data_IF_217091779967
#
_entry.id   IF_217091779967
#
_cell.length_a   1.000
_cell.length_b   1.000
_cell.length_c   1.000
_cell.angle_alpha   90.00
_cell.angle_beta   90.00
_cell.angle_gamma   90.00
#
_symmetry.space_group_name_H-M   'P 1'
#
loop_
_entity.id
_entity.type
_entity.pdbx_description
1 polymer ?
#
# COMPACT_ATOMS: atom_id res chain seq x y z
N UNK A 1 -9.85 25.62 29.37
CA UNK A 1 -8.73 25.49 28.11
C UNK A 1 -8.45 24.05 28.15
N UNK A 2 -8.92 22.70 26.99
CA UNK A 2 -8.53 21.50 27.12
C UNK A 2 -7.31 21.27 26.90
N UNK A 3 -6.41 20.26 27.27
CA UNK A 3 -5.09 20.10 27.22
C UNK A 3 -5.05 18.50 26.46
N UNK A 4 -6.07 18.69 25.34
CA UNK A 4 -6.56 17.62 23.93
C UNK A 4 -5.68 18.34 22.87
N UNK A 5 -5.44 19.71 23.00
CA UNK A 5 -4.85 20.14 21.33
C UNK A 5 -3.42 20.31 21.31
N UNK A 6 -2.73 19.78 22.19
CA UNK A 6 -1.27 19.78 22.48
C UNK A 6 -0.13 18.71 21.71
N UNK A 7 -0.96 17.49 21.24
CA UNK A 7 -0.61 16.50 20.83
C UNK A 7 -0.75 16.02 18.99
N UNK A 8 -1.33 17.45 19.24
CA UNK A 8 -1.65 17.33 16.86
C UNK A 8 -0.88 18.39 16.50
N UNK A 9 0.03 18.92 17.22
CA UNK A 9 1.60 20.15 17.20
C UNK A 9 2.38 19.24 16.18
N UNK A 10 2.61 18.02 17.07
CA UNK A 10 4.26 17.35 16.90
C UNK A 10 4.16 16.80 15.69
N UNK A 11 3.33 16.65 14.54
CA UNK A 11 3.44 16.46 13.34
C UNK A 11 3.33 17.81 12.10
N UNK A 12 3.41 18.90 12.83
CA UNK A 12 3.17 20.04 11.84
C UNK A 12 4.11 20.95 10.96
N UNK A 13 5.07 19.98 11.14
CA UNK A 13 6.57 20.87 10.04
C UNK A 13 6.54 19.84 8.87
N UNK A 14 5.37 18.81 8.89
CA UNK A 14 6.08 17.97 7.40
C UNK A 14 4.99 18.41 6.57
N UNK A 15 5.17 19.27 5.16
CA UNK A 15 5.01 19.51 4.06
C UNK A 15 4.07 17.90 3.66
N UNK A 16 2.74 18.15 3.17
CA UNK A 16 2.17 17.23 2.78
C UNK A 16 2.72 17.24 0.93
N UNK A 17 3.02 15.84 0.59
CA UNK A 17 3.46 15.88 -0.85
C UNK A 17 2.26 16.12 -1.99
N UNK A 18 2.78 16.82 -2.97
CA UNK A 18 1.66 16.96 -4.30
C UNK A 18 1.32 15.48 -4.94
N UNK A 19 2.38 14.78 -4.79
CA UNK A 19 1.96 13.35 -5.63
C UNK A 19 3.11 12.56 -5.18
N UNK A 20 2.53 11.02 -4.83
CA UNK A 20 3.59 10.20 -4.09
C UNK A 20 3.19 9.15 -5.55
N UNK A 21 4.33 8.41 -5.60
CA UNK A 21 4.50 7.23 -6.56
C UNK A 21 4.46 5.53 -5.39
N UNK A 22 3.49 4.87 -5.70
CA UNK A 22 3.57 3.49 -4.67
C UNK A 22 3.65 3.02 -5.65
N UNK A 23 4.09 1.45 -5.46
CA UNK A 23 4.29 0.38 -6.39
C UNK A 23 3.84 -0.74 -5.63
N UNK A 24 3.44 -1.55 -5.79
CA UNK A 24 3.52 -3.01 -5.85
C UNK A 24 4.23 -4.36 -6.92
N UNK A 25 4.34 -5.37 -5.98
CA UNK A 25 4.87 -5.99 -6.67
C UNK A 25 4.28 -7.02 -8.08
N UNK A 26 4.68 -7.09 -9.24
CA UNK A 26 4.21 -7.67 -10.33
C UNK A 26 3.29 -9.29 -10.18
N UNK A 27 4.00 -10.08 -9.31
CA UNK A 27 3.45 -11.12 -8.86
C UNK A 27 2.10 -11.21 -8.21
N UNK A 28 1.55 -9.53 -7.63
CA UNK A 28 0.51 -9.46 -6.84
C UNK A 28 -0.95 -9.91 -7.62
N UNK A 29 -2.07 -10.64 -6.89
CA UNK A 29 -2.90 -11.06 -7.64
C UNK A 29 -4.19 -9.80 -8.44
N UNK A 30 -4.56 -9.84 -9.06
CA UNK A 30 -5.11 -8.86 -9.90
C UNK A 30 -6.89 -8.61 -8.65
N UNK A 31 -6.95 -9.29 -7.98
CA UNK A 31 -8.18 -8.80 -6.70
C UNK A 31 -6.86 -8.37 -5.75
N UNK A 32 -5.89 -8.45 -5.45
CA UNK A 32 -5.32 -7.36 -4.21
C UNK A 32 -4.95 -6.24 -5.26
N UNK A 33 -4.84 -5.69 -6.48
CA UNK A 33 -4.37 -4.94 -7.33
C UNK A 33 -6.10 -4.58 -7.16
N UNK A 34 -6.76 -5.12 -7.42
CA UNK A 34 -8.37 -4.53 -7.76
C UNK A 34 -8.58 -3.51 -5.71
N UNK A 35 -8.18 -4.46 -4.93
CA UNK A 35 -8.45 -3.45 -3.79
C UNK A 35 -7.91 -2.11 -3.49
N UNK A 36 -6.20 -2.72 -3.93
CA UNK A 36 -5.14 -1.30 -3.50
C UNK A 36 -5.94 -0.11 -4.23
N UNK A 37 -6.30 -0.28 -5.96
CA UNK A 37 -6.23 0.94 -6.89
C UNK A 37 -7.99 1.59 -6.54
N UNK A 38 -8.83 1.29 -5.21
CA UNK A 38 -9.61 1.84 -5.15
C UNK A 38 -9.09 3.07 -4.36
N UNK A 39 -10.15 4.06 -4.50
CA UNK A 39 -10.17 5.34 -4.08
C UNK A 39 -10.39 5.51 -2.45
N UNK A 40 -10.98 4.37 -2.19
CA UNK A 40 -11.34 4.14 -0.51
C UNK A 40 -10.29 3.59 -0.01
N UNK A 41 -8.73 3.24 -0.82
CA UNK A 41 -7.73 2.24 -0.23
C UNK A 41 -6.81 3.69 0.10
N UNK A 42 -7.08 4.21 -1.05
CA UNK A 42 -6.50 5.71 -1.25
C UNK A 42 -6.34 6.71 -0.14
N UNK A 43 -7.81 7.03 -0.02
CA UNK A 43 -8.23 8.01 0.99
C UNK A 43 -8.23 7.17 2.62
N UNK A 44 -7.99 6.15 2.79
CA UNK A 44 -7.43 5.31 3.40
C UNK A 44 -6.11 5.77 3.93
N UNK A 45 -5.16 5.70 2.72
CA UNK A 45 -3.42 5.50 3.40
C UNK A 45 -3.20 7.04 3.45
N UNK A 46 -4.00 8.43 2.82
CA UNK A 46 -3.90 9.15 2.92
C UNK A 46 -4.42 10.06 4.84
N UNK A 47 -5.24 9.17 5.45
CA UNK A 47 -5.74 8.95 6.54
C UNK A 47 -4.22 8.49 7.63
N UNK A 48 -4.03 7.67 7.28
CA UNK A 48 -2.88 6.55 8.23
C UNK A 48 -1.78 6.84 8.10
N UNK A 49 -1.17 7.06 6.52
CA UNK A 49 0.35 7.19 6.42
C UNK A 49 0.97 9.01 6.83
N UNK A 50 0.00 9.41 7.95
CA UNK A 50 0.99 10.84 8.11
C UNK A 50 1.83 11.13 8.20
N UNK A 51 2.96 9.89 8.82
CA UNK A 51 4.44 10.10 9.28
C UNK A 51 4.79 10.14 8.40
N UNK A 52 6.48 10.68 8.53
CA UNK A 52 7.30 11.33 7.34
C UNK A 52 7.65 9.84 6.48
N UNK A 53 7.04 10.50 5.18
CA UNK A 53 7.70 9.37 3.89
C UNK A 53 8.77 9.76 3.44
N UNK A 54 9.49 8.74 2.66
CA UNK A 54 10.68 8.73 2.03
C UNK A 54 10.62 7.86 0.99
N UNK A 55 11.25 8.52 -0.13
CA UNK A 55 11.73 7.57 -1.48
C UNK A 55 12.32 6.02 -1.09
N UNK A 56 11.61 4.60 -1.27
CA UNK A 56 12.60 3.60 -0.88
C UNK A 56 11.68 2.63 0.59
N UNK A 57 10.57 3.73 1.06
CA UNK A 57 9.65 3.52 1.96
C UNK A 57 9.40 2.13 1.71
N UNK A 58 8.88 1.16 2.25
CA UNK A 58 7.98 -0.11 2.45
C UNK A 58 7.74 -0.80 3.11
N UNK A 59 5.90 -0.68 3.16
CA UNK A 59 5.35 -1.58 3.85
C UNK A 59 4.73 -2.44 3.46
N UNK A 60 4.22 -3.74 4.55
CA UNK A 60 2.99 -4.23 4.40
C UNK A 60 1.52 -4.13 4.58
N UNK A 61 1.16 -4.07 3.80
CA UNK A 61 -0.79 -2.96 4.13
C UNK A 61 -1.64 -4.40 3.61
N UNK A 62 -2.71 -4.42 5.12
CA UNK A 62 -3.21 -5.28 4.74
C UNK A 62 -4.76 -5.20 4.07
N UNK A 63 -5.24 -5.86 2.85
CA UNK A 63 -6.10 -5.19 1.61
C UNK A 63 -7.47 -6.38 1.92
N UNK A 64 -7.27 -7.24 2.74
CA UNK A 64 -8.50 -8.14 3.93
C UNK A 64 -8.38 -9.59 3.55
N UNK A 65 -9.19 -10.25 3.71
CA UNK A 65 -9.25 -11.88 4.25
C UNK A 65 -9.52 -12.82 2.71
N UNK A 66 -8.99 -13.41 2.01
CA UNK A 66 -9.56 -13.89 0.71
C UNK A 66 -10.79 -15.25 0.86
N UNK A 67 -10.97 -15.72 0.59
CA UNK A 67 -12.13 -16.56 0.29
C UNK A 67 -11.58 -17.84 1.58
N UNK A 68 -10.90 -18.53 1.29
CA UNK A 68 -10.24 -19.19 2.54
C UNK A 68 -9.77 -18.75 3.68
N UNK A 69 -9.94 -17.63 3.99
CA UNK A 69 -9.04 -17.05 5.63
C UNK A 69 -7.74 -16.97 5.37
N UNK A 70 -6.97 -16.49 4.71
CA UNK A 70 -5.89 -16.27 4.54
C UNK A 70 -6.20 -14.79 4.05
N UNK A 71 -4.92 -14.51 5.33
CA UNK A 71 -4.96 -12.79 4.86
C UNK A 71 -3.97 -12.01 3.63
N UNK A 72 -4.11 -11.28 3.29
CA UNK A 72 -3.40 -11.00 2.21
C UNK A 72 -2.73 -9.42 2.54
N UNK A 73 -1.35 -9.75 2.65
CA UNK A 73 -1.14 -8.42 3.30
C UNK A 73 0.24 -7.63 1.64
N UNK A 74 -0.06 -6.39 1.13
CA UNK A 74 0.43 -6.30 0.19
C UNK A 74 1.24 -5.26 0.27
N UNK A 75 2.84 -5.77 -0.10
CA UNK A 75 3.92 -5.23 0.08
C UNK A 75 4.30 -3.86 -1.14
N UNK A 76 3.68 -2.63 -0.01
CA UNK A 76 3.90 -1.61 -0.79
C UNK A 76 5.46 -0.78 -0.74
N UNK A 77 5.36 -0.22 -1.57
CA UNK A 77 6.72 0.84 -1.85
C UNK A 77 6.77 2.05 -1.95
N UNK A 78 7.50 3.18 -1.63
CA UNK A 78 7.26 4.25 -2.47
C UNK A 78 8.36 4.54 -3.38
N UNK A 79 7.72 4.61 -4.38
CA UNK A 79 9.30 4.54 -5.63
C UNK A 79 9.28 6.38 -5.54
N UNK A 80 9.11 7.30 -5.18
CA UNK A 80 8.43 8.90 -5.60
C UNK A 80 7.86 9.62 -4.89
N UNK A 81 8.45 10.55 -4.08
CA UNK A 81 7.49 11.57 -3.69
C UNK A 81 8.34 13.19 -4.89
N UNK A 82 7.08 13.81 -4.53
CA UNK A 82 7.04 15.34 -5.90
C UNK A 82 6.44 16.30 -4.53
N UNK A 83 7.24 17.04 -4.02
CA UNK A 83 7.37 18.18 -3.27
C UNK A 83 6.54 17.17 -1.81
N UNK A 84 7.19 17.73 -0.61
CA UNK A 84 6.55 17.33 0.98
C UNK A 84 7.59 15.95 1.29
N UNK A 85 6.66 15.23 2.42
CA UNK A 85 7.42 14.61 2.63
C UNK A 85 6.42 13.49 3.97
N UNK A 86 4.98 14.08 3.44
CA UNK A 86 4.21 13.19 4.35
C UNK A 86 2.66 12.87 2.84
N UNK A 87 2.20 12.17 3.32
CA UNK A 87 0.57 11.49 3.04
C UNK A 87 -0.61 13.02 3.00
N UNK A 88 -0.59 14.03 2.39
CA UNK A 88 -2.17 14.49 2.99
C UNK A 88 -3.39 14.17 2.39
N UNK A 89 -4.24 14.97 2.79
CA UNK A 89 -5.81 15.07 2.23
C UNK A 89 -5.57 15.28 0.45
N UNK A 90 -5.02 16.29 0.06
CA UNK A 90 -4.80 16.24 -1.71
C UNK A 90 -3.78 15.89 -2.11
N UNK A 91 -2.74 15.11 -1.73
CA UNK A 91 -1.83 14.10 -2.28
C UNK A 91 -2.22 13.49 -3.20
N UNK A 92 -1.86 13.28 -4.55
CA UNK A 92 -1.68 12.49 -5.63
C UNK A 92 -1.27 10.92 -5.32
N UNK A 93 -1.92 9.99 -5.37
CA UNK A 93 -1.62 8.50 -5.29
C UNK A 93 -1.45 8.09 -6.85
N UNK A 94 -0.18 7.94 -7.25
CA UNK A 94 0.13 7.15 -8.26
C UNK A 94 0.68 5.68 -8.41
N UNK A 95 0.13 4.71 -8.84
CA UNK A 95 0.14 3.48 -8.95
C UNK A 95 1.03 2.71 -9.63
N UNK A 96 2.30 2.17 -9.29
CA UNK A 96 3.16 1.48 -10.06
C UNK A 96 3.56 0.30 -10.34
N UNK A 97 3.96 -0.55 -11.12
CA UNK A 97 4.14 -2.03 -11.00
C UNK A 97 5.58 -2.39 -10.80
N UNK A 98 5.83 -2.94 -9.68
CA UNK A 98 7.83 -3.25 -9.55
C UNK A 98 8.04 -4.81 -10.08
N UNK A 99 9.17 -4.93 -10.76
CA UNK A 99 9.31 -6.30 -10.87
C UNK A 99 9.63 -6.95 -9.19
N UNK A 100 8.76 -8.30 -8.98
CA UNK A 100 8.84 -9.32 -7.59
C UNK A 100 10.42 -9.57 -7.75
N UNK A 101 11.04 -8.61 -6.99
CA UNK A 101 12.23 -9.20 -6.21
C UNK A 101 12.03 -10.19 -6.11
N UNK A 102 12.48 -11.63 -7.04
CA UNK A 102 11.78 -12.88 -6.21
C UNK A 102 12.11 -13.33 -5.08
N UNK A 103 11.35 -13.04 -4.18
CA UNK A 103 11.11 -14.13 -2.88
C UNK A 103 11.10 -15.48 -3.25
N UNK A 104 11.81 -16.01 -3.30
CA UNK A 104 11.48 -17.83 -2.96
C UNK A 104 11.22 -17.71 -1.74
N UNK A 105 9.54 -17.83 -1.81
CA UNK A 105 8.60 -17.72 -0.67
C UNK A 105 7.26 -18.36 -1.12
N UNK A 106 7.14 -19.29 -0.94
CA UNK A 106 5.78 -19.97 -0.43
C UNK A 106 4.34 -19.92 -1.48
N UNK A 107 4.71 -19.67 -2.95
CA UNK A 107 3.61 -20.55 -3.53
C UNK A 107 4.08 -21.51 -4.91
N UNK A 108 4.53 -22.39 -4.60
CA UNK A 108 4.42 -23.91 -5.37
C UNK A 108 2.87 -23.67 -5.98
N UNK A 109 3.07 -23.14 -7.15
CA UNK A 109 1.48 -23.05 -7.66
C UNK A 109 1.34 -24.83 -8.27
N UNK A 110 -0.22 -25.03 -6.82
CA UNK A 110 -0.83 -26.48 -7.61
C UNK A 110 -2.04 -25.80 -8.70
N UNK A 111 -1.17 -25.87 -10.44
CA UNK A 111 -1.78 -25.54 -11.33
C UNK A 111 -0.79 -26.68 -12.32
N UNK A 112 -1.53 -27.86 -12.65
CA UNK A 112 -1.74 -28.58 -13.52
C UNK A 112 -2.21 -30.26 -12.59
N UNK A 113 -3.58 -29.92 -12.99
CA UNK A 113 -4.24 -31.29 -12.79
C UNK A 113 -5.88 -30.82 -11.92
N UNK A 114 -6.72 -30.19 -13.00
CA UNK A 114 -8.37 -30.54 -12.55
C UNK A 114 -8.46 -31.87 -12.81
N UNK A 115 -9.64 -32.69 -11.90
CA UNK A 115 -10.14 -34.18 -12.10
C UNK A 115 -11.08 -33.85 -13.82
N UNK A 116 -10.08 -34.07 -14.80
CA UNK A 116 -10.94 -34.83 -15.66
C UNK A 116 -11.51 -36.58 -15.13
N UNK A 117 -12.66 -36.68 -14.68
CA UNK A 117 -13.64 -37.52 -14.36
C UNK A 117 -13.58 -38.92 -15.44
N UNK A 118 -13.27 -39.57 -15.44
CA UNK A 118 -13.31 -40.99 -16.60
C UNK A 118 -14.84 -41.67 -15.92
#
# INVERSE_FOLDING_TARGET
MSETDDLRDRHEDLTPADRVVVSYPADLSDWGRFQVEKDTFEAYLRKTKTDRVRQGDGWEEFVGVGCCGSTLDVPLRVERIESGETFGPDTEIEWAVREACGMQGGWKVQSRDGPNEV
#
